data_IF_549788010294
#
_entry.id   IF_549788010294
#
_cell.length_a   1.000
_cell.length_b   1.000
_cell.length_c   1.000
_cell.angle_alpha   90.00
_cell.angle_beta   90.00
_cell.angle_gamma   90.00
#
_symmetry.space_group_name_H-M   'P 1'
#
loop_
_entity.id
_entity.type
_entity.pdbx_description
1 polymer ?
#
# COMPACT_ATOMS: atom_id res chain seq x y z
N UNK A 1 -1.23 8.65 2.03
CA UNK A 1 -2.11 7.49 1.27
C UNK A 1 -2.02 7.31 0.31
N UNK A 2 -2.01 6.28 -0.49
CA UNK A 2 -2.09 6.46 -2.05
C UNK A 2 -2.78 6.04 -2.51
N UNK A 3 -2.97 5.48 -4.39
CA UNK A 3 -4.47 5.38 -5.23
C UNK A 3 -5.52 5.69 -5.05
N UNK A 4 -5.51 6.77 -4.40
CA UNK A 4 -7.10 7.63 -4.15
C UNK A 4 -7.43 7.19 -2.97
N UNK A 5 -8.62 7.97 -2.62
CA UNK A 5 -9.62 7.88 -1.53
C UNK A 5 -10.93 6.99 -1.67
N UNK A 6 -10.96 6.32 -2.61
CA UNK A 6 -12.24 5.10 -2.36
C UNK A 6 -11.60 3.68 -2.60
N UNK A 7 -11.79 2.66 -1.59
CA UNK A 7 -10.99 1.17 -1.39
C UNK A 7 -12.01 0.50 -2.28
N UNK A 8 -12.10 -0.50 -2.79
CA UNK A 8 -12.38 -1.65 -3.63
C UNK A 8 -13.02 -2.51 -2.10
N UNK A 9 -12.88 -2.74 -0.90
CA UNK A 9 -13.21 -3.39 0.26
C UNK A 9 -13.79 -3.00 1.55
N UNK A 10 -14.18 -3.44 1.95
CA UNK A 10 -15.41 -3.31 3.23
C UNK A 10 -15.07 -3.78 4.45
N UNK A 11 -14.18 -3.07 4.87
CA UNK A 11 -13.58 -3.50 6.60
C UNK A 11 -14.56 -2.81 7.45
N UNK A 12 -15.63 -3.39 8.46
CA UNK A 12 -16.21 -3.41 9.44
C UNK A 12 -15.71 -1.85 10.29
N UNK A 13 -13.76 -1.80 10.39
CA UNK A 13 -13.22 -0.79 11.20
C UNK A 13 -13.09 0.55 10.43
N UNK A 14 -12.89 0.11 9.10
CA UNK A 14 -12.21 1.17 8.79
C UNK A 14 -13.23 2.48 7.85
N UNK A 15 -13.30 3.71 8.19
CA UNK A 15 -14.03 4.85 7.85
C UNK A 15 -13.63 5.46 6.55
N UNK A 16 -12.64 4.92 5.74
CA UNK A 16 -12.28 4.89 4.14
C UNK A 16 -13.66 4.42 3.48
N UNK A 17 -13.91 5.46 2.26
CA UNK A 17 -15.03 5.29 1.39
C UNK A 17 -14.65 4.20 0.30
N UNK A 18 -15.81 3.54 0.53
CA UNK A 18 -15.85 2.30 -0.37
C UNK A 18 -16.92 2.17 -1.52
N UNK A 19 -16.19 1.41 -2.45
CA UNK A 19 -17.17 1.61 -3.85
C UNK A 19 -16.02 1.10 -4.81
N UNK A 20 -16.39 1.95 -6.23
CA UNK A 20 -15.48 2.02 -7.40
C UNK A 20 -14.11 2.79 -7.60
N UNK A 21 -12.99 3.01 -7.16
CA UNK A 21 -12.26 3.97 -7.46
C UNK A 21 -12.27 4.63 -8.85
N UNK A 22 -11.76 5.84 -8.77
CA UNK A 22 -11.69 6.76 -9.78
C UNK A 22 -10.23 5.99 -10.39
N UNK A 23 -9.56 6.10 -11.74
CA UNK A 23 -8.23 5.94 -12.54
C UNK A 23 -7.65 5.94 -11.35
N UNK A 24 -6.51 5.29 -11.79
CA UNK A 24 -4.72 5.38 -11.16
C UNK A 24 -4.39 7.06 -11.72
N UNK A 25 -4.06 8.01 -10.72
CA UNK A 25 -2.94 9.14 -11.25
C UNK A 25 -1.72 8.78 -11.14
N UNK A 26 -1.08 8.48 -12.31
CA UNK A 26 0.51 8.46 -12.16
C UNK A 26 1.40 9.37 -11.92
N UNK A 27 0.81 10.79 -11.74
CA UNK A 27 1.35 12.04 -10.99
C UNK A 27 1.85 11.77 -9.51
N UNK A 28 1.10 11.31 -9.00
CA UNK A 28 0.64 10.68 -7.41
C UNK A 28 2.03 10.60 -7.44
N UNK A 29 3.19 9.84 -7.55
CA UNK A 29 4.09 9.77 -7.22
C UNK A 29 5.30 10.73 -6.62
N UNK A 30 5.21 11.86 -7.60
CA UNK A 30 5.93 12.91 -7.71
C UNK A 30 5.33 13.76 -6.50
N UNK A 31 4.12 14.03 -6.74
CA UNK A 31 3.42 14.67 -5.11
C UNK A 31 3.66 14.28 -4.28
N UNK A 32 3.92 12.90 -4.22
CA UNK A 32 4.25 12.57 -3.03
C UNK A 32 5.49 12.94 -2.18
N UNK A 33 6.31 12.84 -3.32
CA UNK A 33 7.70 13.08 -2.88
C UNK A 33 7.96 14.45 -2.74
N UNK A 34 7.32 15.18 -3.37
CA UNK A 34 7.31 16.78 -3.06
C UNK A 34 6.83 17.04 -1.89
N UNK A 35 5.70 16.47 -1.13
CA UNK A 35 4.88 16.57 0.15
C UNK A 35 6.29 15.67 1.19
N UNK A 36 7.03 14.87 0.91
CA UNK A 36 7.76 14.88 1.72
C UNK A 36 8.92 15.44 1.89
N UNK A 37 9.39 16.08 0.99
CA UNK A 37 10.63 17.36 0.78
C UNK A 37 10.37 18.44 1.43
N UNK A 38 8.87 18.64 0.99
CA UNK A 38 8.19 19.75 1.84
C UNK A 38 8.41 19.96 3.57
N UNK A 39 7.95 18.93 3.60
CA UNK A 39 7.81 18.73 5.22
C UNK A 39 8.87 18.16 5.56
N UNK A 40 10.52 17.88 4.94
CA UNK A 40 11.57 17.90 5.57
C UNK A 40 11.68 16.79 6.18
N UNK A 41 11.18 15.30 5.75
CA UNK A 41 11.02 13.83 6.91
C UNK A 41 12.36 13.50 6.04
N UNK A 42 12.79 12.19 7.40
CA UNK A 42 13.47 11.45 7.65
C UNK A 42 13.02 10.15 7.15
N UNK A 43 11.62 9.99 7.58
CA UNK A 43 11.36 8.67 7.33
C UNK A 43 9.77 8.92 6.97
N UNK A 44 9.47 8.44 5.75
CA UNK A 44 7.93 8.66 5.08
C UNK A 44 7.35 6.71 5.40
N UNK A 45 5.90 6.81 6.13
CA UNK A 45 4.92 5.66 6.09
C UNK A 45 4.10 6.12 5.05
N UNK A 46 4.30 5.09 3.61
CA UNK A 46 3.31 4.91 2.70
C UNK A 46 2.06 3.89 2.52
N UNK A 47 0.77 4.38 3.05
CA UNK A 47 -0.21 3.16 3.06
C UNK A 47 -1.45 3.56 1.38
N UNK A 48 -1.83 2.68 1.13
CA UNK A 48 -2.75 2.57 0.00
C UNK A 48 -4.43 2.53 0.86
N UNK A 49 -5.29 2.44 -0.17
CA UNK A 49 -6.33 1.66 -0.27
C UNK A 49 -6.31 0.85 -0.52
N UNK A 50 -7.30 -0.22 -0.63
CA UNK A 50 -7.14 -1.36 -1.46
C UNK A 50 -7.76 -1.31 -2.74
N UNK A 51 -7.14 -1.90 -3.93
CA UNK A 51 -7.14 -1.63 -5.58
C UNK A 51 -7.23 -2.94 -6.25
N UNK A 52 -8.33 -4.25 -5.73
CA UNK A 52 -8.62 -5.67 -5.58
C UNK A 52 -9.00 -5.14 -7.69
N UNK A 53 -9.62 -4.17 -7.88
CA UNK A 53 -10.20 -3.92 -9.47
C UNK A 53 -8.65 -3.61 -10.02
N UNK A 54 -7.47 -3.88 -9.99
CA UNK A 54 -6.07 -3.98 -10.64
C UNK A 54 -5.46 -5.42 -10.61
N UNK A 55 -4.83 -5.49 -11.92
CA UNK A 55 -4.38 -7.08 -11.82
C UNK A 55 -2.79 -6.86 -10.47
N UNK A 56 -2.64 -5.86 -10.44
CA UNK A 56 -1.02 -5.72 -9.48
C UNK A 56 -1.52 -5.26 -7.93
N UNK A 57 -2.73 -4.88 -8.02
CA UNK A 57 -3.12 -4.85 -6.36
C UNK A 57 -2.82 -2.85 -6.29
N UNK A 58 -1.99 -2.46 -7.35
CA UNK A 58 -1.47 -1.10 -7.07
C UNK A 58 0.35 -1.17 -6.74
N UNK A 59 -0.01 -2.62 -6.77
CA UNK A 59 2.01 -3.00 -5.93
C UNK A 59 3.24 -1.95 -7.34
N UNK A 60 2.81 -1.46 -8.14
CA UNK A 60 3.92 -0.87 -9.52
C UNK A 60 3.92 0.69 -9.09
N UNK A 61 2.53 1.08 -8.55
CA UNK A 61 2.52 2.94 -7.99
C UNK A 61 3.02 2.87 -6.43
N UNK A 62 3.49 1.80 -6.03
CA UNK A 62 4.04 1.77 -4.62
C UNK A 62 5.62 1.88 -4.58
N UNK A 63 5.74 1.18 -6.15
CA UNK A 63 7.42 0.85 -6.36
C UNK A 63 7.73 2.60 -7.25
N UNK A 64 6.77 3.05 -7.62
CA UNK A 64 6.87 4.27 -7.89
C UNK A 64 7.14 5.60 -6.93
N UNK A 65 6.20 5.24 -5.70
CA UNK A 65 6.49 6.31 -4.99
C UNK A 65 7.28 5.86 -4.07
N UNK A 66 8.41 4.52 -4.00
CA UNK A 66 9.24 4.62 -3.38
C UNK A 66 10.65 5.59 -4.10
N UNK A 67 10.56 5.06 -5.59
CA UNK A 67 11.61 5.79 -6.51
C UNK A 67 11.70 7.20 -6.59
N UNK A 68 10.32 8.24 -6.12
CA UNK A 68 10.03 9.15 -6.48
C UNK A 68 10.74 10.13 -5.56
N UNK A 69 10.47 9.06 -4.22
CA UNK A 69 11.02 9.95 -2.69
C UNK A 69 12.55 9.84 -2.72
N UNK A 70 13.04 8.61 -2.84
CA UNK A 70 14.58 8.83 -3.23
C UNK A 70 15.17 9.07 -4.08
N UNK A 71 15.32 10.00 -5.42
CA UNK A 71 15.42 10.59 -6.30
C UNK A 71 15.09 12.02 -5.53
N UNK A 72 14.11 12.25 -4.55
CA UNK A 72 13.71 13.61 -4.91
C UNK A 72 14.45 14.02 -2.93
N UNK A 73 14.16 12.97 -2.04
CA UNK A 73 14.75 13.28 -0.94
C UNK A 73 15.93 12.15 -0.70
N UNK A 74 16.96 12.03 -1.20
CA UNK A 74 17.66 10.84 -0.87
C UNK A 74 17.67 11.02 1.06
N UNK A 75 18.11 9.76 1.22
CA UNK A 75 18.59 9.25 2.92
C UNK A 75 16.98 9.40 3.54
N UNK A 76 16.12 9.76 2.85
CA UNK A 76 14.74 9.67 3.47
C UNK A 76 14.15 8.16 3.73
N UNK A 77 14.15 7.84 4.49
CA UNK A 77 13.52 6.04 4.55
C UNK A 77 12.31 6.04 4.46
N UNK A 78 11.73 4.75 3.83
CA UNK A 78 10.51 4.86 3.22
C UNK A 78 9.83 3.42 3.89
N UNK A 79 8.95 2.93 4.74
CA UNK A 79 8.10 2.28 5.01
C UNK A 79 6.89 2.03 4.17
N UNK A 80 6.61 1.04 4.04
CA UNK A 80 5.07 0.34 3.13
C UNK A 80 4.31 -0.29 4.23
N UNK A 81 3.27 0.16 4.05
CA UNK A 81 2.08 -0.67 4.46
C UNK A 81 1.11 -1.29 3.21
N UNK A 82 1.39 -2.19 2.98
CA UNK A 82 0.41 -2.63 1.73
C UNK A 82 -0.80 -3.48 1.93
N UNK A 83 -1.36 -3.77 1.01
CA UNK A 83 -2.79 -4.23 1.14
C UNK A 83 -2.27 -5.89 0.87
N UNK A 84 -2.64 -6.72 0.80
CA UNK A 84 -2.34 -8.32 0.38
C UNK A 84 -2.73 -8.57 -0.96
N UNK A 85 -1.78 -7.84 -1.12
CA UNK A 85 -2.64 -7.86 -3.07
C UNK A 85 -3.14 -9.24 -3.34
N UNK A 86 -4.34 -9.51 -2.72
CA UNK A 86 -5.07 -10.96 -2.94
C UNK A 86 -3.93 -11.79 -2.80
N UNK A 87 -2.86 -12.01 -2.70
CA UNK A 87 -1.94 -12.97 -2.15
C UNK A 87 -0.86 -13.25 -3.52
N UNK A 88 -0.74 -12.11 -4.65
CA UNK A 88 0.16 -11.86 -5.96
C UNK A 88 2.00 -11.71 -5.25
N UNK A 89 2.47 -12.65 -5.02
CA UNK A 89 3.89 -12.67 -5.37
C UNK A 89 4.17 -11.79 -6.29
N UNK A 90 4.18 -11.98 -6.95
CA UNK A 90 4.44 -11.21 -8.19
C UNK A 90 4.04 -9.18 -8.07
N UNK A 91 3.32 -8.95 -7.35
CA UNK A 91 3.13 -7.77 -6.72
C UNK A 91 3.77 -7.23 -5.62
N UNK A 92 3.95 -8.87 -4.71
CA UNK A 92 4.99 -8.16 -3.82
C UNK A 92 6.83 -7.56 -4.30
N UNK A 93 7.00 -9.12 -4.84
CA UNK A 93 8.00 -8.48 -5.23
C UNK A 93 8.13 -7.27 -6.37
N UNK A 94 7.30 -6.88 -6.75
CA UNK A 94 7.33 -5.24 -7.75
C UNK A 94 7.69 -4.24 -6.30
N UNK A 95 7.01 -4.56 -5.25
CA UNK A 95 7.42 -3.25 -4.41
C UNK A 95 8.80 -3.84 -3.90
N UNK A 96 8.97 -4.90 -3.22
CA UNK A 96 10.17 -5.42 -2.86
C UNK A 96 11.99 -4.62 -3.95
N UNK A 97 11.66 -4.83 -5.28
CA UNK A 97 12.57 -4.26 -6.09
C UNK A 97 12.90 -2.87 -5.97
N UNK A 98 12.07 -2.43 -5.74
CA UNK A 98 11.77 -0.66 -5.04
C UNK A 98 12.48 -0.75 -3.94
N UNK A 99 12.90 -1.46 -3.03
CA UNK A 99 13.97 -1.83 -1.90
C UNK A 99 13.32 -0.80 -0.94
N UNK A 100 12.32 -0.56 0.16
CA UNK A 100 11.65 -0.29 0.88
C UNK A 100 12.45 -0.53 2.31
N UNK A 101 12.95 0.30 3.03
CA UNK A 101 13.37 -0.17 4.02
C UNK A 101 12.63 -0.73 5.66
N UNK A 102 11.21 -1.02 5.57
CA UNK A 102 10.62 -1.27 5.58
C UNK A 102 9.06 -1.77 5.29
N UNK A 103 8.88 -3.11 5.08
CA UNK A 103 7.91 -3.72 4.22
C UNK A 103 6.82 -4.09 5.22
N UNK A 104 5.35 -3.74 5.09
CA UNK A 104 4.76 -4.15 6.47
C UNK A 104 3.20 -4.44 5.81
N UNK A 105 2.58 -5.06 6.33
CA UNK A 105 1.03 -5.74 6.13
C UNK A 105 0.74 -5.64 7.27
N UNK A 106 -1.19 -5.50 7.71
CA UNK A 106 -1.52 -5.07 8.57
C UNK A 106 -2.37 -6.66 9.29
N UNK A 107 -2.25 -7.48 10.35
CA UNK A 107 -3.47 -8.44 10.54
C UNK A 107 -4.87 -7.95 10.67
N UNK A 108 -4.95 -6.77 11.39
CA UNK A 108 -5.76 -6.55 11.97
C UNK A 108 -6.58 -7.57 13.05
N UNK A 109 -7.01 -8.42 13.23
CA UNK A 109 -7.85 -9.37 13.98
C UNK A 109 -6.75 -10.40 14.05
N UNK A 110 -7.55 -11.57 14.40
CA UNK A 110 -7.65 -12.99 14.67
C UNK A 110 -8.14 -13.83 13.98
N UNK A 111 -7.85 -14.99 13.05
CA UNK A 111 -8.17 -15.51 12.12
C UNK A 111 -9.67 -16.02 12.53
N UNK A 112 -10.27 -16.45 13.74
CA UNK A 112 -11.97 -16.67 13.65
C UNK A 112 -12.85 -15.26 13.41
N UNK A 113 -12.10 -13.92 13.11
CA UNK A 113 -12.87 -13.26 13.03
C UNK A 113 -12.88 -12.70 11.81
N UNK A 114 -11.81 -13.08 10.77
CA UNK A 114 -12.04 -12.33 9.44
C UNK A 114 -12.99 -11.74 8.83
N UNK A 115 -13.76 -13.36 8.63
CA UNK A 115 -14.60 -13.41 7.31
C UNK A 115 -15.63 -12.02 8.21
N UNK A 116 -15.72 -11.46 9.07
CA UNK A 116 -16.61 -10.77 10.07
C UNK A 116 -15.89 -8.95 9.81
N UNK A 117 -14.79 -8.77 10.20
CA UNK A 117 -14.13 -7.90 10.27
C UNK A 117 -13.61 -7.21 9.09
N UNK A 118 -12.57 -7.85 8.33
CA UNK A 118 -12.07 -8.18 7.35
C UNK A 118 -12.50 -8.73 5.87
N UNK A 119 -13.44 -8.44 5.69
CA UNK A 119 -14.35 -8.97 4.67
C UNK A 119 -13.39 -9.36 3.03
N UNK A 120 -13.10 -9.54 2.74
CA UNK A 120 -12.53 -10.29 1.13
C UNK A 120 -11.29 -10.34 1.40
N UNK A 121 -9.94 -10.23 2.71
CA UNK A 121 -9.00 -10.84 3.02
C UNK A 121 -9.02 -12.62 2.96
N UNK A 122 -7.45 -12.80 3.52
CA UNK A 122 -7.18 -14.19 4.31
C UNK A 122 -5.98 -13.90 5.18
N UNK A 123 -6.08 -14.71 6.22
CA UNK A 123 -5.13 -14.66 7.36
C UNK A 123 -3.95 -15.15 6.72
N UNK A 124 -3.74 -16.12 5.88
CA UNK A 124 -2.95 -17.24 5.58
C UNK A 124 -1.98 -16.23 4.48
N UNK A 125 -2.88 -15.02 3.80
CA UNK A 125 -1.93 -14.62 2.91
C UNK A 125 -1.08 -13.27 3.50
N UNK A 126 -0.86 -13.09 4.95
CA UNK A 126 0.15 -12.58 5.74
C UNK A 126 0.93 -13.02 5.47
N UNK A 127 0.80 -14.21 5.70
CA UNK A 127 2.47 -14.90 6.20
C UNK A 127 3.01 -14.93 4.59
N UNK A 128 2.97 -15.10 3.64
CA UNK A 128 3.25 -14.79 2.43
C UNK A 128 4.57 -13.53 2.37
N UNK A 129 3.49 -12.52 2.84
CA UNK A 129 3.82 -11.57 2.24
C UNK A 129 5.53 -10.88 3.82
N UNK A 130 5.87 -12.07 4.43
CA UNK A 130 6.83 -12.30 4.98
C UNK A 130 8.09 -12.67 5.37
N UNK A 131 8.27 -13.31 3.79
CA UNK A 131 9.54 -14.21 3.24
C UNK A 131 10.67 -13.67 2.06
#
# INVERSE_FOLDING_TARGET
MILGNVCTRRCGFCAVQKGAPLPVDYDEPNRVAEAVEAMGLKFAVITSVNRDDREDGGASLFALVIRAIRARVPGCGVEVLVPDFQGSLAAVATVMEAAPEVFNHNTETVPRLYRQVRLGARYQQIGRAHV
#
